data_IF_823311192421
#
_entry.id   IF_823311192421
#
_cell.length_a   1.000
_cell.length_b   1.000
_cell.length_c   1.000
_cell.angle_alpha   90.00
_cell.angle_beta   90.00
_cell.angle_gamma   90.00
#
_symmetry.space_group_name_H-M   'P 1'
#
loop_
_entity.id
_entity.type
_entity.pdbx_description
1 polymer ?
2 water ?
#
# COMPACT_ATOMS: atom_id res chain seq x y z
N UNK A 22 -5.35 14.87 -9.55
CA UNK A 22 -5.96 14.00 -10.62
C UNK A 22 -6.69 12.74 -10.06
N UNK A 23 -6.17 11.52 -10.27
CA UNK A 23 -6.89 10.29 -9.81
C UNK A 23 -6.13 8.94 -9.70
N UNK A 24 -4.88 8.88 -10.17
CA UNK A 24 -4.24 7.57 -10.52
C UNK A 24 -3.35 6.84 -9.50
N UNK A 25 -3.66 6.90 -8.21
CA UNK A 25 -3.01 5.99 -7.25
C UNK A 25 -3.87 4.74 -7.04
N UNK A 26 -3.19 3.61 -6.79
CA UNK A 26 -3.87 2.34 -6.52
C UNK A 26 -4.16 2.23 -5.03
N UNK A 27 -5.40 1.91 -4.68
CA UNK A 27 -5.74 1.60 -3.31
C UNK A 27 -6.46 0.26 -3.26
N UNK A 28 -6.76 -0.21 -2.05
CA UNK A 28 -7.28 -1.57 -1.93
C UNK A 28 -8.65 -1.61 -1.24
N UNK A 29 -9.60 -2.27 -1.89
CA UNK A 29 -10.91 -2.46 -1.29
C UNK A 29 -10.84 -3.37 -0.06
N UNK A 30 -11.63 -3.06 0.96
CA UNK A 30 -11.60 -3.82 2.22
C UNK A 30 -12.35 -5.14 2.02
N UNK A 31 -11.92 -6.19 2.73
CA UNK A 31 -12.65 -7.45 2.73
C UNK A 31 -13.94 -7.29 3.55
N UNK A 32 -14.99 -8.02 3.19
CA UNK A 32 -16.20 -8.07 4.00
C UNK A 32 -16.23 -9.28 4.97
N UNK A 33 -16.86 -9.10 6.13
CA UNK A 33 -17.15 -10.19 7.09
C UNK A 33 -18.63 -10.20 7.39
N UNK A 34 -19.13 -11.36 7.83
CA UNK A 34 -20.43 -11.38 8.48
C UNK A 34 -20.24 -11.10 9.96
N UNK A 35 -21.25 -10.52 10.61
CA UNK A 35 -21.27 -10.24 12.05
C UNK A 35 -21.24 -11.55 12.84
N UNK A 36 -20.61 -11.53 14.02
CA UNK A 36 -20.59 -12.67 14.94
C UNK A 36 -20.67 -12.21 16.39
N UNK A 37 -21.29 -13.01 17.25
CA UNK A 37 -21.32 -12.73 18.68
C UNK A 37 -19.99 -13.09 19.35
N UNK A 38 -19.11 -12.10 19.50
CA UNK A 38 -17.79 -12.31 20.13
C UNK A 38 -17.85 -12.57 21.62
N UNK A 39 -18.72 -11.81 22.29
CA UNK A 39 -19.03 -11.97 23.71
C UNK A 39 -19.42 -13.39 24.13
N UNK A 40 -20.60 -13.85 23.73
CA UNK A 40 -21.20 -15.10 24.29
C UNK A 40 -20.25 -16.30 24.50
N UNK A 41 -19.48 -16.70 23.46
CA UNK A 41 -18.42 -17.70 23.67
C UNK A 41 -17.33 -17.30 24.67
N UNK A 42 -16.93 -16.03 24.65
CA UNK A 42 -15.89 -15.53 25.59
C UNK A 42 -16.42 -15.43 27.02
N UNK A 43 -17.75 -15.30 27.16
CA UNK A 43 -18.43 -15.28 28.45
C UNK A 43 -18.24 -16.64 29.15
N UNK A 44 -18.46 -17.71 28.38
CA UNK A 44 -18.43 -19.06 28.92
C UNK A 44 -17.05 -19.54 29.33
N UNK A 45 -16.00 -18.87 28.86
CA UNK A 45 -14.63 -19.20 29.26
C UNK A 45 -14.21 -18.49 30.55
N UNK A 46 -14.86 -17.38 30.88
CA UNK A 46 -14.49 -16.56 32.06
C UNK A 46 -14.64 -17.34 33.38
N UNK A 47 -15.67 -18.19 33.46
CA UNK A 47 -15.87 -19.09 34.60
C UNK A 47 -14.68 -20.04 34.68
N UNK A 48 -13.58 -19.53 35.25
CA UNK A 48 -12.27 -20.20 35.21
C UNK A 48 -11.53 -20.06 36.56
N UNK A 49 -10.61 -19.09 36.65
CA UNK A 49 -10.07 -18.65 37.94
C UNK A 49 -10.89 -17.41 38.37
N UNK A 50 -12.11 -17.34 37.84
CA UNK A 50 -13.08 -16.28 38.14
C UNK A 50 -14.39 -16.91 38.65
N UNK A 51 -14.55 -16.97 39.99
CA UNK A 51 -15.64 -17.72 40.64
C UNK A 51 -16.98 -16.99 40.79
N UNK A 52 -17.11 -16.17 41.83
CA UNK A 52 -18.39 -15.58 42.24
C UNK A 52 -18.88 -14.46 41.31
N UNK A 53 -20.20 -14.25 41.30
CA UNK A 53 -20.83 -13.26 40.41
C UNK A 53 -20.66 -11.83 40.85
N UNK A 54 -20.47 -10.92 39.89
CA UNK A 54 -20.22 -9.50 40.15
C UNK A 54 -18.88 -9.25 40.83
N UNK A 55 -17.84 -9.12 40.00
CA UNK A 55 -16.44 -9.14 40.45
C UNK A 55 -15.56 -8.61 39.31
N UNK A 56 -14.40 -9.22 39.12
CA UNK A 56 -13.69 -9.16 37.85
C UNK A 56 -14.47 -10.05 36.89
N UNK A 57 -15.09 -11.08 37.48
CA UNK A 57 -15.88 -12.07 36.77
C UNK A 57 -16.88 -11.43 35.80
N UNK A 58 -17.92 -10.78 36.33
CA UNK A 58 -18.96 -10.20 35.48
C UNK A 58 -18.67 -8.76 35.03
N UNK A 59 -17.42 -8.34 35.23
CA UNK A 59 -16.90 -7.09 34.64
C UNK A 59 -16.23 -7.40 33.29
N UNK A 60 -15.35 -8.41 33.29
CA UNK A 60 -14.67 -8.91 32.10
C UNK A 60 -15.69 -9.27 31.02
N UNK A 61 -16.87 -9.72 31.45
CA UNK A 61 -17.97 -10.05 30.56
C UNK A 61 -18.58 -8.81 29.89
N UNK A 62 -18.45 -7.65 30.53
CA UNK A 62 -18.84 -6.38 29.90
C UNK A 62 -17.71 -5.80 29.08
N UNK A 63 -16.50 -6.36 29.27
CA UNK A 63 -15.35 -6.00 28.45
C UNK A 63 -15.37 -6.88 27.21
N UNK A 64 -15.84 -8.11 27.40
CA UNK A 64 -16.13 -9.03 26.31
C UNK A 64 -17.35 -8.51 25.57
N UNK A 65 -18.27 -7.88 26.32
CA UNK A 65 -19.45 -7.21 25.76
C UNK A 65 -18.91 -5.99 25.00
N UNK A 66 -17.84 -5.41 25.58
CA UNK A 66 -17.15 -4.20 24.99
C UNK A 66 -16.41 -4.48 23.75
N UNK A 67 -15.65 -5.60 23.70
CA UNK A 67 -14.85 -6.05 22.52
C UNK A 67 -15.66 -6.56 21.34
N UNK A 68 -16.82 -7.17 21.62
CA UNK A 68 -17.74 -7.63 20.59
C UNK A 68 -18.30 -6.41 19.88
N UNK A 69 -18.54 -5.38 20.68
CA UNK A 69 -19.02 -4.09 20.18
C UNK A 69 -17.94 -3.43 19.33
N UNK A 70 -16.69 -3.63 19.77
CA UNK A 70 -15.53 -3.10 19.04
C UNK A 70 -15.38 -3.78 17.67
N UNK A 71 -15.59 -5.09 17.59
CA UNK A 71 -15.58 -5.73 16.27
C UNK A 71 -16.57 -5.12 15.30
N UNK A 72 -17.84 -4.93 15.71
CA UNK A 72 -18.86 -4.35 14.84
C UNK A 72 -18.52 -2.93 14.37
N UNK A 73 -17.81 -2.16 15.20
CA UNK A 73 -17.32 -0.86 14.74
C UNK A 73 -16.13 -0.97 13.75
N UNK A 74 -15.18 -1.85 14.03
CA UNK A 74 -14.03 -2.08 13.16
C UNK A 74 -14.46 -2.65 11.82
N UNK A 75 -15.49 -3.47 11.82
CA UNK A 75 -15.71 -4.37 10.70
C UNK A 75 -17.13 -4.36 10.17
N UNK A 76 -18.09 -3.90 10.97
CA UNK A 76 -19.49 -3.93 10.55
C UNK A 76 -19.98 -2.77 9.69
N UNK A 77 -19.38 -1.59 9.89
CA UNK A 77 -19.93 -0.33 9.33
C UNK A 77 -19.53 -0.09 7.87
N UNK A 78 -20.51 0.34 7.03
CA UNK A 78 -20.22 0.97 5.73
C UNK A 78 -19.26 2.13 5.96
N UNK A 79 -18.02 1.99 5.51
CA UNK A 79 -16.95 2.69 6.20
C UNK A 79 -16.74 4.14 5.87
N UNK A 80 -15.78 4.67 6.60
CA UNK A 80 -15.44 6.06 6.70
C UNK A 80 -13.93 6.09 6.39
N UNK A 81 -13.55 6.90 5.40
CA UNK A 81 -12.14 7.02 5.02
C UNK A 81 -11.40 8.07 5.85
N UNK A 82 -11.53 7.95 7.18
CA UNK A 82 -11.06 8.97 8.12
C UNK A 82 -10.12 8.43 9.19
N UNK A 83 -9.36 9.36 9.79
CA UNK A 83 -8.54 9.12 10.99
C UNK A 83 -9.28 8.15 11.93
N UNK A 84 -10.55 8.50 12.23
CA UNK A 84 -11.46 7.75 13.12
C UNK A 84 -11.65 6.28 12.82
N UNK A 85 -12.12 5.96 11.62
CA UNK A 85 -12.35 4.57 11.19
C UNK A 85 -11.08 3.71 11.15
N UNK A 86 -9.96 4.28 10.72
CA UNK A 86 -8.69 3.54 10.72
C UNK A 86 -8.28 3.21 12.14
N UNK A 87 -8.37 4.20 13.02
CA UNK A 87 -8.01 3.99 14.43
C UNK A 87 -8.87 2.90 15.05
N UNK A 88 -10.14 2.86 14.67
CA UNK A 88 -10.98 1.80 15.17
C UNK A 88 -10.41 0.47 14.74
N UNK A 89 -10.11 0.31 13.44
CA UNK A 89 -9.53 -0.92 12.92
C UNK A 89 -8.29 -1.29 13.67
N UNK A 90 -7.35 -0.33 13.78
CA UNK A 90 -6.07 -0.58 14.46
C UNK A 90 -6.24 -1.05 15.91
N UNK A 91 -7.18 -0.41 16.59
CA UNK A 91 -7.49 -0.78 17.95
C UNK A 91 -8.00 -2.21 17.92
N UNK A 92 -8.95 -2.49 17.04
CA UNK A 92 -9.46 -3.83 17.01
C UNK A 92 -8.36 -4.86 16.73
N UNK A 93 -7.38 -4.52 15.89
CA UNK A 93 -6.23 -5.40 15.68
C UNK A 93 -5.40 -5.59 16.95
N UNK A 94 -4.97 -4.50 17.57
CA UNK A 94 -4.22 -4.59 18.83
C UNK A 94 -4.95 -5.48 19.82
N UNK A 95 -6.28 -5.34 19.88
CA UNK A 95 -7.09 -5.99 20.91
C UNK A 95 -7.21 -7.49 20.73
N UNK A 96 -7.25 -7.94 19.47
CA UNK A 96 -7.25 -9.36 19.18
C UNK A 96 -5.88 -9.93 19.54
N UNK A 97 -4.84 -9.31 19.01
CA UNK A 97 -3.50 -9.76 19.32
C UNK A 97 -3.31 -10.02 20.83
N UNK A 98 -3.97 -9.21 21.67
CA UNK A 98 -3.78 -9.25 23.12
C UNK A 98 -4.63 -10.32 23.82
N UNK A 99 -5.53 -10.92 23.05
CA UNK A 99 -6.57 -11.79 23.58
C UNK A 99 -6.26 -13.25 23.33
N UNK A 100 -5.32 -13.51 22.44
CA UNK A 100 -4.95 -14.88 22.10
C UNK A 100 -4.14 -15.59 23.18
N UNK A 101 -3.21 -14.88 23.86
CA UNK A 101 -2.36 -15.63 24.78
C UNK A 101 -3.09 -15.98 26.07
N UNK A 102 -4.42 -15.92 26.03
CA UNK A 102 -5.24 -16.11 27.23
C UNK A 102 -6.31 -17.19 27.02
N UNK A 103 -6.92 -17.19 25.83
CA UNK A 103 -8.11 -18.01 25.58
C UNK A 103 -7.85 -19.31 24.80
N UNK A 104 -7.82 -19.24 23.44
CA UNK A 104 -7.70 -20.47 22.65
C UNK A 104 -6.24 -20.90 22.35
N UNK A 105 -5.38 -20.79 23.37
CA UNK A 105 -3.96 -21.18 23.31
C UNK A 105 -3.76 -22.64 22.87
N UNK A 106 -4.82 -23.44 22.98
CA UNK A 106 -4.85 -24.81 22.44
C UNK A 106 -6.24 -25.22 21.94
N UNK A 107 -7.29 -24.65 22.55
CA UNK A 107 -8.70 -24.84 22.18
C UNK A 107 -9.12 -26.20 21.60
N UNK A 108 -9.77 -27.01 22.43
CA UNK A 108 -10.31 -28.29 21.99
C UNK A 108 -11.68 -28.13 21.30
N UNK A 109 -12.27 -26.95 21.43
CA UNK A 109 -13.57 -26.63 20.82
C UNK A 109 -13.74 -25.15 20.44
N UNK A 110 -13.26 -24.25 21.31
CA UNK A 110 -13.60 -22.79 21.34
C UNK A 110 -14.60 -22.32 20.24
N UNK A 111 -15.88 -22.33 20.61
CA UNK A 111 -17.00 -22.18 19.67
C UNK A 111 -17.13 -20.76 19.10
N UNK A 112 -16.37 -20.47 18.05
CA UNK A 112 -16.22 -19.10 17.53
C UNK A 112 -15.56 -19.08 16.13
N UNK A 113 -16.34 -18.71 15.12
CA UNK A 113 -15.91 -18.86 13.73
C UNK A 113 -16.10 -17.56 12.93
N UNK A 114 -15.01 -17.12 12.30
CA UNK A 114 -15.02 -15.88 11.53
C UNK A 114 -15.10 -16.19 10.05
N UNK A 115 -15.93 -15.44 9.35
CA UNK A 115 -16.18 -15.65 7.93
C UNK A 115 -15.84 -14.40 7.16
N UNK A 116 -14.98 -14.53 6.16
CA UNK A 116 -14.52 -13.41 5.35
C UNK A 116 -14.64 -13.73 3.86
N UNK A 117 -15.13 -12.76 3.07
CA UNK A 117 -15.10 -12.82 1.60
C UNK A 117 -13.70 -12.38 1.11
N UNK A 118 -13.21 -13.01 0.04
CA UNK A 118 -11.98 -12.56 -0.66
C UNK A 118 -12.19 -11.12 -1.17
N UNK A 119 -11.14 -10.30 -1.15
CA UNK A 119 -11.29 -8.89 -1.47
C UNK A 119 -11.46 -8.65 -2.96
N UNK A 120 -10.94 -9.59 -3.75
CA UNK A 120 -10.73 -9.38 -5.18
C UNK A 120 -11.62 -10.31 -5.97
N UNK A 121 -11.73 -11.55 -5.48
CA UNK A 121 -12.43 -12.61 -6.21
C UNK A 121 -13.92 -12.43 -6.07
N UNK A 122 -14.54 -12.05 -7.19
CA UNK A 122 -15.98 -11.87 -7.30
C UNK A 122 -16.67 -13.22 -7.08
N UNK A 123 -16.02 -14.26 -7.61
CA UNK A 123 -16.50 -15.62 -7.51
C UNK A 123 -16.97 -16.01 -8.88
N UNK A 124 -18.23 -16.45 -8.95
CA UNK A 124 -18.93 -16.61 -10.19
C UNK A 124 -20.39 -16.47 -9.87
N UNK A 125 -21.10 -15.70 -10.69
CA UNK A 125 -22.52 -15.49 -10.49
C UNK A 125 -23.28 -16.79 -10.88
N UNK A 126 -22.49 -17.83 -11.20
CA UNK A 126 -22.96 -19.20 -11.42
C UNK A 126 -23.16 -19.93 -10.09
N UNK A 127 -22.39 -19.55 -9.07
CA UNK A 127 -22.49 -20.18 -7.75
C UNK A 127 -21.98 -19.34 -6.58
N UNK A 128 -22.09 -18.02 -6.69
CA UNK A 128 -21.86 -17.10 -5.57
C UNK A 128 -20.41 -16.68 -5.35
N UNK A 129 -20.21 -15.88 -4.30
CA UNK A 129 -18.90 -15.31 -3.93
C UNK A 129 -17.89 -16.35 -3.39
N UNK A 130 -16.65 -15.92 -3.20
CA UNK A 130 -15.62 -16.76 -2.60
C UNK A 130 -15.37 -16.31 -1.16
N UNK A 131 -15.63 -17.23 -0.24
CA UNK A 131 -15.70 -16.96 1.19
C UNK A 131 -14.87 -18.03 1.91
N UNK A 132 -14.49 -17.77 3.15
CA UNK A 132 -13.74 -18.75 3.96
C UNK A 132 -13.98 -18.58 5.47
N UNK A 133 -14.51 -19.63 6.09
CA UNK A 133 -14.89 -19.59 7.49
C UNK A 133 -13.88 -20.40 8.27
N UNK A 134 -13.34 -19.82 9.33
CA UNK A 134 -12.40 -20.52 10.21
C UNK A 134 -12.59 -20.06 11.63
N UNK A 135 -12.45 -21.03 12.54
CA UNK A 135 -12.50 -20.81 13.98
C UNK A 135 -11.09 -20.52 14.49
N UNK A 136 -10.53 -19.37 14.12
CA UNK A 136 -9.13 -19.07 14.38
C UNK A 136 -8.90 -17.57 14.55
N UNK A 137 -8.17 -17.20 15.59
CA UNK A 137 -7.87 -15.80 15.84
C UNK A 137 -6.77 -15.32 14.90
N UNK A 138 -5.97 -16.28 14.41
CA UNK A 138 -4.94 -16.03 13.40
C UNK A 138 -5.55 -15.61 12.08
N UNK A 139 -6.66 -16.24 11.72
CA UNK A 139 -7.33 -15.90 10.49
C UNK A 139 -7.90 -14.52 10.62
N UNK A 140 -8.65 -14.33 11.70
CA UNK A 140 -9.31 -13.08 11.96
C UNK A 140 -8.33 -11.93 11.93
N UNK A 141 -7.23 -12.00 12.68
CA UNK A 141 -6.33 -10.85 12.76
C UNK A 141 -5.60 -10.60 11.43
N UNK A 142 -5.47 -11.67 10.64
CA UNK A 142 -4.92 -11.58 9.32
C UNK A 142 -5.79 -10.75 8.44
N UNK A 143 -7.09 -10.94 8.52
CA UNK A 143 -8.01 -10.27 7.63
C UNK A 143 -8.21 -8.84 8.09
N UNK A 144 -8.12 -8.63 9.41
CA UNK A 144 -8.33 -7.32 9.99
C UNK A 144 -7.17 -6.44 9.57
N UNK A 145 -5.97 -7.00 9.68
CA UNK A 145 -4.76 -6.29 9.36
C UNK A 145 -4.75 -5.96 7.89
N UNK A 146 -5.23 -6.90 7.07
CA UNK A 146 -5.40 -6.65 5.63
C UNK A 146 -6.25 -5.41 5.50
N UNK A 147 -7.35 -5.36 6.25
CA UNK A 147 -8.24 -4.22 6.11
C UNK A 147 -7.64 -2.91 6.63
N UNK A 148 -6.74 -2.98 7.62
CA UNK A 148 -6.05 -1.79 8.12
C UNK A 148 -5.16 -1.28 6.99
N UNK A 149 -4.61 -2.23 6.25
CA UNK A 149 -3.76 -1.89 5.14
C UNK A 149 -4.61 -1.24 4.04
N UNK A 150 -5.69 -1.91 3.67
CA UNK A 150 -6.52 -1.42 2.59
C UNK A 150 -7.13 -0.03 2.89
N UNK A 151 -7.54 0.22 4.13
CA UNK A 151 -8.13 1.51 4.43
C UNK A 151 -7.08 2.61 4.41
N UNK A 152 -5.89 2.29 4.90
CA UNK A 152 -4.73 3.16 4.85
C UNK A 152 -4.39 3.55 3.40
N UNK A 153 -4.34 2.59 2.48
CA UNK A 153 -4.11 2.94 1.07
C UNK A 153 -5.22 3.84 0.50
N UNK A 154 -6.45 3.65 0.98
CA UNK A 154 -7.57 4.46 0.49
C UNK A 154 -7.42 5.89 0.98
N UNK A 155 -7.14 6.04 2.28
CA UNK A 155 -6.90 7.34 2.86
C UNK A 155 -5.71 8.00 2.16
N UNK A 156 -4.65 7.21 1.98
CA UNK A 156 -3.44 7.68 1.29
C UNK A 156 -3.77 8.23 -0.09
N UNK A 157 -4.37 7.41 -0.93
CA UNK A 157 -4.78 7.79 -2.28
C UNK A 157 -5.68 9.04 -2.36
N UNK A 158 -6.49 9.25 -1.32
CA UNK A 158 -7.47 10.33 -1.22
C UNK A 158 -6.84 11.71 -1.00
N UNK A 159 -5.53 11.74 -0.74
CA UNK A 159 -4.90 12.97 -0.22
C UNK A 159 -4.47 13.97 -1.25
N UNK A 160 -4.45 15.24 -0.85
CA UNK A 160 -4.05 16.34 -1.74
C UNK A 160 -2.52 16.41 -1.72
N UNK A 161 -1.92 16.13 -2.87
CA UNK A 161 -0.46 16.06 -2.94
C UNK A 161 0.23 17.40 -3.23
N UNK A 162 -0.50 18.40 -3.71
CA UNK A 162 0.11 19.76 -3.77
C UNK A 162 -0.15 20.57 -2.50
N UNK A 163 -0.08 19.90 -1.36
CA UNK A 163 -0.18 20.50 -0.05
C UNK A 163 0.63 19.63 0.89
N UNK A 164 1.44 20.27 1.73
CA UNK A 164 2.50 19.58 2.45
C UNK A 164 2.11 18.52 3.47
N UNK A 165 0.96 18.68 4.14
CA UNK A 165 0.57 17.68 5.14
C UNK A 165 -0.17 16.52 4.47
N UNK A 166 -0.58 16.72 3.23
CA UNK A 166 -1.17 15.67 2.40
C UNK A 166 -0.08 14.70 1.99
N UNK A 167 0.99 15.26 1.45
CA UNK A 167 2.22 14.53 1.17
C UNK A 167 2.69 13.67 2.32
N UNK A 168 2.72 14.23 3.53
CA UNK A 168 3.14 13.43 4.69
C UNK A 168 2.16 12.36 5.13
N UNK A 169 0.86 12.64 5.03
CA UNK A 169 -0.14 11.65 5.42
C UNK A 169 -0.09 10.49 4.42
N UNK A 170 0.02 10.80 3.13
CA UNK A 170 0.07 9.78 2.09
C UNK A 170 1.33 8.93 2.20
N UNK A 171 2.46 9.52 2.53
CA UNK A 171 3.68 8.73 2.62
C UNK A 171 3.66 7.83 3.85
N UNK A 172 3.22 8.39 4.99
CA UNK A 172 3.02 7.60 6.22
C UNK A 172 2.09 6.38 6.04
N UNK A 173 0.94 6.57 5.38
CA UNK A 173 -0.05 5.51 5.28
C UNK A 173 0.38 4.45 4.24
N UNK A 174 0.97 4.91 3.13
CA UNK A 174 1.51 3.98 2.13
C UNK A 174 2.56 3.07 2.74
N UNK A 175 3.48 3.62 3.54
CA UNK A 175 4.50 2.80 4.23
C UNK A 175 3.90 1.88 5.29
N UNK A 176 2.81 2.32 5.92
CA UNK A 176 2.12 1.47 6.89
C UNK A 176 1.50 0.32 6.18
N UNK A 177 0.83 0.64 5.06
CA UNK A 177 0.07 -0.35 4.30
C UNK A 177 1.05 -1.35 3.71
N UNK A 178 2.18 -0.85 3.24
CA UNK A 178 3.22 -1.76 2.78
C UNK A 178 3.70 -2.65 3.92
N UNK A 179 3.98 -2.08 5.07
CA UNK A 179 4.49 -2.90 6.17
C UNK A 179 3.44 -3.91 6.63
N UNK A 180 2.17 -3.56 6.47
CA UNK A 180 1.11 -4.39 7.01
C UNK A 180 0.81 -5.56 6.08
N UNK A 181 0.84 -5.28 4.78
CA UNK A 181 0.73 -6.33 3.79
C UNK A 181 1.90 -7.30 3.99
N UNK A 182 3.13 -6.77 4.11
CA UNK A 182 4.31 -7.64 4.25
C UNK A 182 4.24 -8.48 5.51
N UNK A 183 3.63 -7.92 6.56
CA UNK A 183 3.45 -8.69 7.78
C UNK A 183 2.52 -9.89 7.58
N UNK A 184 1.48 -9.71 6.77
CA UNK A 184 0.58 -10.81 6.46
C UNK A 184 1.30 -11.86 5.59
N UNK A 185 2.07 -11.44 4.59
CA UNK A 185 2.85 -12.38 3.78
C UNK A 185 3.72 -13.32 4.61
N UNK A 186 4.41 -12.74 5.59
CA UNK A 186 5.35 -13.49 6.39
C UNK A 186 4.62 -14.42 7.35
N UNK A 187 3.37 -14.05 7.64
CA UNK A 187 2.65 -14.60 8.77
C UNK A 187 1.40 -15.39 8.44
N UNK A 188 0.83 -15.21 7.25
CA UNK A 188 -0.47 -15.81 6.99
C UNK A 188 -0.50 -17.32 7.25
N UNK A 189 0.52 -18.04 6.81
CA UNK A 189 0.46 -19.50 6.77
C UNK A 189 0.54 -20.16 8.16
N UNK A 190 1.59 -19.83 8.93
CA UNK A 190 1.71 -20.27 10.32
C UNK A 190 0.49 -19.88 11.14
N UNK A 191 -0.09 -18.73 10.79
CA UNK A 191 -1.25 -18.16 11.50
C UNK A 191 -2.54 -18.96 11.30
N UNK A 192 -2.59 -19.67 10.18
CA UNK A 192 -3.85 -20.29 9.73
C UNK A 192 -3.85 -21.81 9.81
N UNK A 193 -5.06 -22.36 9.73
CA UNK A 193 -5.31 -23.80 9.64
C UNK A 193 -5.14 -24.30 8.19
N UNK A 194 -5.70 -23.56 7.22
CA UNK A 194 -5.83 -24.02 5.84
C UNK A 194 -5.02 -23.16 4.86
N UNK A 195 -5.10 -23.55 3.59
CA UNK A 195 -4.63 -22.70 2.50
C UNK A 195 -5.60 -21.51 2.47
N UNK A 196 -5.07 -20.27 2.56
CA UNK A 196 -5.93 -19.08 2.66
C UNK A 196 -6.68 -18.74 1.36
N UNK A 197 -7.57 -17.76 1.42
CA UNK A 197 -8.11 -17.21 0.19
C UNK A 197 -6.95 -16.49 -0.52
N UNK A 198 -7.06 -16.29 -1.83
CA UNK A 198 -5.92 -15.73 -2.59
C UNK A 198 -5.55 -14.31 -2.17
N UNK A 199 -6.53 -13.48 -1.82
CA UNK A 199 -6.27 -12.09 -1.53
C UNK A 199 -5.23 -11.94 -0.43
N UNK A 200 -5.23 -12.85 0.54
CA UNK A 200 -4.27 -12.75 1.65
C UNK A 200 -3.14 -13.76 1.55
N UNK A 201 -3.08 -14.50 0.47
CA UNK A 201 -2.01 -15.47 0.29
C UNK A 201 -0.69 -14.73 0.05
N UNK A 202 0.46 -15.30 0.50
CA UNK A 202 1.74 -14.53 0.50
C UNK A 202 2.08 -13.79 -0.81
N UNK A 203 1.72 -14.38 -1.94
CA UNK A 203 2.10 -13.82 -3.23
C UNK A 203 1.37 -12.54 -3.59
N UNK A 204 0.06 -12.48 -3.33
CA UNK A 204 -0.75 -11.28 -3.60
C UNK A 204 -0.38 -10.11 -2.69
N UNK A 205 -0.26 -10.44 -1.42
CA UNK A 205 0.02 -9.48 -0.39
C UNK A 205 1.51 -9.01 -0.45
N UNK A 206 2.43 -9.87 -0.92
CA UNK A 206 3.80 -9.46 -1.26
C UNK A 206 3.79 -8.38 -2.34
N UNK A 207 3.09 -8.64 -3.44
CA UNK A 207 2.84 -7.65 -4.50
C UNK A 207 2.14 -6.35 -4.02
N UNK A 208 1.04 -6.49 -3.28
CA UNK A 208 0.40 -5.28 -2.67
C UNK A 208 1.38 -4.50 -1.77
N UNK A 209 2.26 -5.22 -1.09
CA UNK A 209 3.31 -4.59 -0.30
C UNK A 209 4.21 -3.68 -1.13
N UNK A 210 4.64 -4.16 -2.30
CA UNK A 210 5.59 -3.46 -3.17
C UNK A 210 4.90 -2.28 -3.80
N UNK A 211 3.66 -2.48 -4.29
CA UNK A 211 2.90 -1.36 -4.85
C UNK A 211 2.83 -0.21 -3.87
N UNK A 212 2.38 -0.46 -2.63
CA UNK A 212 2.28 0.62 -1.64
C UNK A 212 3.63 1.31 -1.42
N UNK A 213 4.71 0.53 -1.34
CA UNK A 213 6.04 1.10 -1.14
C UNK A 213 6.43 1.93 -2.38
N UNK A 214 6.09 1.43 -3.58
CA UNK A 214 6.37 2.19 -4.80
C UNK A 214 5.68 3.55 -4.67
N UNK A 215 4.38 3.54 -4.29
CA UNK A 215 3.58 4.76 -4.21
C UNK A 215 4.06 5.69 -3.12
N UNK A 216 4.51 5.11 -2.02
CA UNK A 216 5.12 5.91 -0.98
C UNK A 216 6.27 6.73 -1.59
N UNK A 217 7.14 6.07 -2.33
CA UNK A 217 8.34 6.70 -2.88
C UNK A 217 7.99 7.77 -3.93
N UNK A 218 7.00 7.48 -4.77
CA UNK A 218 6.49 8.46 -5.68
C UNK A 218 6.03 9.73 -4.94
N UNK A 219 5.48 9.54 -3.74
CA UNK A 219 5.05 10.67 -2.90
C UNK A 219 6.28 11.45 -2.45
N UNK A 220 7.34 10.75 -2.07
CA UNK A 220 8.62 11.43 -1.74
C UNK A 220 9.28 12.13 -2.94
N UNK A 221 9.12 11.57 -4.14
CA UNK A 221 9.58 12.27 -5.34
C UNK A 221 8.74 13.54 -5.52
N UNK A 222 7.42 13.41 -5.41
CA UNK A 222 6.52 14.56 -5.59
C UNK A 222 6.82 15.70 -4.59
N UNK A 223 7.15 15.31 -3.37
CA UNK A 223 7.51 16.24 -2.32
C UNK A 223 8.84 16.94 -2.61
N UNK A 224 9.78 16.20 -3.22
CA UNK A 224 11.07 16.77 -3.59
C UNK A 224 10.94 17.81 -4.67
N UNK A 225 10.11 17.49 -5.67
CA UNK A 225 9.75 18.44 -6.70
C UNK A 225 9.11 19.70 -6.09
N UNK A 226 8.38 19.55 -5.00
CA UNK A 226 7.79 20.70 -4.36
C UNK A 226 8.77 21.45 -3.47
N UNK A 227 9.57 20.75 -2.69
CA UNK A 227 10.63 21.40 -1.93
C UNK A 227 11.71 21.98 -2.84
N UNK A 228 11.44 21.94 -4.15
CA UNK A 228 12.34 22.45 -5.19
C UNK A 228 13.80 22.02 -4.97
N UNK A 229 13.99 20.75 -4.63
CA UNK A 229 15.31 20.18 -4.37
C UNK A 229 16.19 20.06 -5.62
N UNK A 230 17.46 19.68 -5.39
CA UNK A 230 18.43 19.47 -6.46
C UNK A 230 17.91 18.42 -7.46
N UNK A 231 18.15 18.71 -8.74
CA UNK A 231 17.60 17.87 -9.80
C UNK A 231 18.28 16.52 -9.77
N UNK A 232 19.51 16.54 -9.27
CA UNK A 232 20.30 15.34 -9.07
C UNK A 232 19.63 14.39 -8.09
N UNK A 233 19.19 14.91 -6.95
CA UNK A 233 18.51 14.11 -5.93
C UNK A 233 17.12 13.63 -6.44
N UNK A 234 16.39 14.50 -7.13
CA UNK A 234 15.10 14.14 -7.68
C UNK A 234 15.19 13.03 -8.74
N UNK A 235 16.24 13.07 -9.55
CA UNK A 235 16.49 11.99 -10.52
C UNK A 235 16.69 10.64 -9.81
N UNK A 236 17.47 10.62 -8.72
CA UNK A 236 17.70 9.39 -7.97
C UNK A 236 16.44 8.83 -7.33
N UNK A 237 15.60 9.72 -6.78
CA UNK A 237 14.34 9.35 -6.16
C UNK A 237 13.39 8.82 -7.22
N UNK A 238 13.32 9.48 -8.37
CA UNK A 238 12.51 8.98 -9.49
C UNK A 238 13.04 7.64 -10.01
N UNK A 239 14.37 7.52 -10.10
CA UNK A 239 14.94 6.28 -10.58
C UNK A 239 14.59 5.13 -9.63
N UNK A 240 14.76 5.36 -8.31
CA UNK A 240 14.35 4.36 -7.34
C UNK A 240 12.90 3.93 -7.50
N UNK A 241 12.01 4.85 -7.83
CA UNK A 241 10.57 4.55 -7.93
C UNK A 241 10.27 3.67 -9.14
N UNK A 242 11.01 3.93 -10.21
CA UNK A 242 10.89 3.18 -11.43
C UNK A 242 11.17 1.72 -11.15
N UNK A 243 12.13 1.46 -10.26
CA UNK A 243 12.47 0.11 -9.83
C UNK A 243 11.41 -0.56 -9.00
N UNK A 244 10.82 0.20 -8.08
CA UNK A 244 9.75 -0.34 -7.27
C UNK A 244 8.59 -0.64 -8.19
N UNK A 245 8.21 0.28 -9.10
CA UNK A 245 7.06 0.03 -9.97
C UNK A 245 7.30 -1.07 -10.97
N UNK A 246 8.56 -1.21 -11.37
CA UNK A 246 8.99 -2.20 -12.33
C UNK A 246 8.91 -3.57 -11.70
N UNK A 247 9.48 -3.75 -10.51
CA UNK A 247 9.41 -5.05 -9.84
C UNK A 247 7.94 -5.41 -9.69
N UNK A 248 7.15 -4.51 -9.12
CA UNK A 248 5.76 -4.76 -8.87
C UNK A 248 4.99 -5.23 -10.11
N UNK A 249 5.18 -4.57 -11.27
CA UNK A 249 4.41 -5.00 -12.44
C UNK A 249 4.88 -6.36 -12.96
N UNK A 250 6.15 -6.67 -12.72
CA UNK A 250 6.65 -7.99 -13.07
C UNK A 250 6.02 -9.08 -12.22
N UNK A 251 5.74 -8.75 -10.96
CA UNK A 251 5.01 -9.68 -10.11
C UNK A 251 3.56 -9.94 -10.59
N UNK A 252 3.00 -8.98 -11.35
CA UNK A 252 1.63 -9.04 -11.86
C UNK A 252 1.51 -9.58 -13.28
N UNK A 253 2.64 -9.70 -13.96
CA UNK A 253 2.59 -9.97 -15.40
C UNK A 253 1.82 -11.25 -15.78
N UNK A 254 1.99 -12.33 -15.02
CA UNK A 254 1.41 -13.61 -15.41
C UNK A 254 0.18 -14.01 -14.61
N UNK A 255 -0.38 -13.03 -13.87
CA UNK A 255 -1.39 -13.26 -12.85
C UNK A 255 -2.53 -12.30 -13.05
N UNK A 256 -3.75 -12.71 -12.65
CA UNK A 256 -4.97 -11.91 -12.83
C UNK A 256 -5.81 -11.83 -11.52
N UNK A 257 -5.12 -11.80 -10.38
CA UNK A 257 -5.75 -11.68 -9.08
C UNK A 257 -6.25 -10.26 -8.80
N UNK A 258 -5.39 -9.28 -8.98
CA UNK A 258 -5.72 -7.90 -8.64
C UNK A 258 -6.65 -7.25 -9.67
N UNK A 259 -7.39 -6.21 -9.26
CA UNK A 259 -8.20 -5.55 -10.25
C UNK A 259 -7.41 -5.23 -11.53
N UNK A 260 -8.11 -5.21 -12.66
CA UNK A 260 -7.46 -5.22 -13.95
C UNK A 260 -6.73 -3.92 -14.25
N UNK A 261 -7.13 -2.84 -13.58
CA UNK A 261 -6.42 -1.56 -13.70
C UNK A 261 -5.02 -1.57 -13.09
N UNK A 262 -4.74 -2.50 -12.19
CA UNK A 262 -3.49 -2.44 -11.44
C UNK A 262 -2.26 -2.57 -12.32
N UNK A 263 -2.23 -3.56 -13.21
CA UNK A 263 -1.01 -3.87 -13.99
C UNK A 263 -0.70 -2.76 -15.01
N UNK A 264 -1.72 -2.33 -15.79
CA UNK A 264 -1.47 -1.17 -16.64
C UNK A 264 -1.06 0.11 -15.90
N UNK A 265 -1.53 0.38 -14.67
CA UNK A 265 -1.08 1.58 -13.98
C UNK A 265 0.39 1.40 -13.55
N UNK A 266 0.75 0.18 -13.14
CA UNK A 266 2.13 -0.09 -12.72
C UNK A 266 3.07 0.00 -13.91
N UNK A 267 2.57 -0.40 -15.08
CA UNK A 267 3.43 -0.44 -16.26
C UNK A 267 3.77 1.01 -16.65
N UNK A 268 2.72 1.83 -16.71
CA UNK A 268 2.87 3.23 -17.13
C UNK A 268 3.75 3.97 -16.14
N UNK A 269 3.48 3.72 -14.85
CA UNK A 269 4.10 4.41 -13.75
C UNK A 269 5.58 4.06 -13.77
N UNK A 270 5.89 2.86 -14.22
CA UNK A 270 7.29 2.49 -14.39
C UNK A 270 8.00 3.37 -15.46
N UNK A 271 7.37 3.54 -16.62
CA UNK A 271 7.95 4.38 -17.67
C UNK A 271 7.92 5.87 -17.31
N UNK A 272 6.86 6.30 -16.66
CA UNK A 272 6.77 7.68 -16.20
C UNK A 272 7.94 8.03 -15.28
N UNK A 273 8.31 7.10 -14.39
CA UNK A 273 9.33 7.39 -13.37
C UNK A 273 10.72 7.37 -13.96
N UNK A 274 10.95 6.46 -14.90
CA UNK A 274 12.15 6.51 -15.74
C UNK A 274 12.22 7.81 -16.53
N UNK A 275 11.09 8.33 -16.98
CA UNK A 275 11.08 9.55 -17.75
C UNK A 275 11.35 10.79 -16.87
N UNK A 276 10.83 10.78 -15.65
CA UNK A 276 11.19 11.77 -14.66
C UNK A 276 12.70 11.69 -14.34
N UNK A 277 13.24 10.50 -14.05
CA UNK A 277 14.67 10.35 -13.81
C UNK A 277 15.53 11.00 -14.90
N UNK A 278 15.18 10.75 -16.17
CA UNK A 278 15.97 11.19 -17.31
C UNK A 278 15.81 12.72 -17.53
N UNK A 279 14.58 13.21 -17.30
CA UNK A 279 14.29 14.61 -17.49
C UNK A 279 15.06 15.44 -16.46
N UNK A 280 15.06 14.96 -15.23
CA UNK A 280 15.74 15.71 -14.19
C UNK A 280 17.21 15.59 -14.34
N UNK A 281 17.68 14.42 -14.78
CA UNK A 281 19.12 14.24 -14.97
C UNK A 281 19.58 15.11 -16.12
N UNK A 282 18.74 15.26 -17.17
CA UNK A 282 19.10 16.16 -18.25
C UNK A 282 19.25 17.63 -17.80
N UNK A 283 18.48 18.07 -16.81
CA UNK A 283 18.53 19.46 -16.40
C UNK A 283 19.90 19.66 -15.79
N UNK A 284 20.34 18.65 -15.03
CA UNK A 284 21.62 18.70 -14.36
C UNK A 284 22.71 18.78 -15.42
N UNK A 285 22.59 17.95 -16.44
CA UNK A 285 23.51 17.91 -17.55
C UNK A 285 23.68 19.28 -18.24
N UNK A 286 22.57 20.02 -18.39
CA UNK A 286 22.58 21.32 -19.05
C UNK A 286 23.29 22.30 -18.14
N UNK A 287 23.05 22.22 -16.84
CA UNK A 287 23.75 23.05 -15.87
C UNK A 287 25.25 22.88 -16.00
N UNK A 288 25.67 21.66 -16.32
CA UNK A 288 27.07 21.34 -16.42
C UNK A 288 27.59 21.47 -17.84
N UNK A 289 26.80 22.13 -18.70
CA UNK A 289 27.10 22.38 -20.13
C UNK A 289 27.36 21.11 -20.96
N UNK A 290 26.72 20.03 -20.59
CA UNK A 290 26.85 18.79 -21.34
C UNK A 290 25.64 18.70 -22.26
N UNK A 291 25.69 19.48 -23.33
CA UNK A 291 24.48 19.72 -24.11
C UNK A 291 24.05 18.50 -24.93
N UNK A 292 25.03 17.68 -25.32
CA UNK A 292 24.76 16.44 -26.02
C UNK A 292 24.06 15.52 -25.06
N UNK A 293 24.63 15.36 -23.85
CA UNK A 293 24.03 14.47 -22.85
C UNK A 293 22.59 14.88 -22.63
N UNK A 294 22.36 16.18 -22.56
CA UNK A 294 20.98 16.67 -22.36
C UNK A 294 20.04 16.23 -23.43
N UNK A 295 20.43 16.33 -24.68
CA UNK A 295 19.54 15.90 -25.75
C UNK A 295 19.28 14.41 -25.63
N UNK A 296 20.34 13.62 -25.44
CA UNK A 296 20.22 12.14 -25.36
C UNK A 296 19.16 11.75 -24.32
N UNK A 297 19.37 12.21 -23.07
CA UNK A 297 18.46 11.94 -21.95
C UNK A 297 17.05 12.47 -22.20
N UNK A 298 16.93 13.64 -22.80
CA UNK A 298 15.62 14.13 -23.25
C UNK A 298 14.98 13.24 -24.35
N UNK A 299 15.79 12.70 -25.26
CA UNK A 299 15.20 11.83 -26.30
C UNK A 299 14.64 10.59 -25.65
N UNK A 300 15.37 10.05 -24.67
CA UNK A 300 14.91 8.90 -23.93
C UNK A 300 13.62 9.21 -23.18
N UNK A 301 13.57 10.28 -22.43
CA UNK A 301 12.34 10.67 -21.75
C UNK A 301 11.13 10.82 -22.68
N UNK A 302 11.33 11.44 -23.85
CA UNK A 302 10.28 11.62 -24.84
C UNK A 302 9.79 10.26 -25.29
N UNK A 303 10.68 9.30 -25.34
CA UNK A 303 10.30 8.06 -25.92
C UNK A 303 9.52 7.27 -24.94
N UNK A 304 10.01 7.27 -23.69
CA UNK A 304 9.32 6.63 -22.59
C UNK A 304 7.89 7.15 -22.54
N UNK A 305 7.74 8.47 -22.66
CA UNK A 305 6.43 9.11 -22.51
C UNK A 305 5.52 8.91 -23.72
N UNK A 306 6.10 8.90 -24.92
CA UNK A 306 5.34 8.58 -26.12
C UNK A 306 4.74 7.17 -25.98
N UNK A 307 5.53 6.24 -25.44
CA UNK A 307 5.09 4.86 -25.27
C UNK A 307 3.91 4.75 -24.32
N UNK A 308 4.00 5.46 -23.21
CA UNK A 308 2.95 5.41 -22.23
C UNK A 308 1.67 6.07 -22.79
N UNK A 309 1.82 7.18 -23.53
CA UNK A 309 0.66 7.83 -24.16
C UNK A 309 -0.09 6.92 -25.13
N UNK A 310 0.62 6.14 -25.94
CA UNK A 310 -0.10 5.34 -26.92
C UNK A 310 -0.57 4.03 -26.32
N UNK A 311 0.24 3.49 -25.43
CA UNK A 311 -0.08 2.21 -24.82
C UNK A 311 -1.01 2.34 -23.63
N UNK A 312 -0.92 3.44 -22.89
CA UNK A 312 -1.69 3.57 -21.61
C UNK A 312 -2.61 4.81 -21.44
N UNK A 313 -3.03 5.38 -22.58
CA UNK A 313 -4.14 6.32 -22.79
C UNK A 313 -5.24 6.25 -21.70
N UNK A 314 -5.82 5.07 -21.51
CA UNK A 314 -7.01 4.94 -20.69
C UNK A 314 -6.75 5.04 -19.18
N UNK A 315 -5.49 5.25 -18.78
CA UNK A 315 -5.09 5.11 -17.37
C UNK A 315 -4.29 6.28 -16.78
N UNK A 316 -3.53 6.97 -17.60
CA UNK A 316 -2.72 8.09 -17.12
C UNK A 316 -2.80 9.23 -18.12
N UNK A 317 -2.65 10.46 -17.65
CA UNK A 317 -2.63 11.67 -18.49
C UNK A 317 -1.25 12.31 -18.44
N UNK A 318 -0.58 12.28 -19.58
CA UNK A 318 0.87 12.40 -19.62
C UNK A 318 1.23 13.65 -20.40
N UNK A 319 0.18 14.29 -20.94
CA UNK A 319 0.26 15.45 -21.82
C UNK A 319 1.15 16.64 -21.37
N UNK A 320 0.92 17.19 -20.17
CA UNK A 320 1.72 18.37 -19.72
C UNK A 320 3.22 18.03 -19.69
N UNK A 321 3.57 16.87 -19.11
CA UNK A 321 4.93 16.39 -18.99
C UNK A 321 5.58 16.11 -20.34
N UNK A 322 4.82 15.60 -21.29
CA UNK A 322 5.32 15.43 -22.64
C UNK A 322 5.62 16.79 -23.30
N UNK A 323 4.76 17.77 -23.09
CA UNK A 323 4.91 19.12 -23.68
C UNK A 323 6.14 19.78 -23.07
N UNK A 324 6.36 19.55 -21.78
CA UNK A 324 7.49 20.10 -21.05
C UNK A 324 8.77 19.60 -21.68
N UNK A 325 8.79 18.28 -21.95
CA UNK A 325 9.95 17.57 -22.48
C UNK A 325 10.23 18.02 -23.91
N UNK A 326 9.18 18.08 -24.72
CA UNK A 326 9.32 18.50 -26.11
C UNK A 326 9.85 19.94 -26.30
N UNK A 327 9.37 20.90 -25.50
CA UNK A 327 9.91 22.26 -25.53
C UNK A 327 11.39 22.19 -25.19
N UNK A 328 11.75 21.38 -24.19
CA UNK A 328 13.11 21.41 -23.73
C UNK A 328 14.01 20.77 -24.80
N UNK A 329 13.46 19.77 -25.51
CA UNK A 329 14.20 19.04 -26.52
C UNK A 329 14.40 19.90 -27.75
N UNK A 330 13.31 20.56 -28.17
CA UNK A 330 13.30 21.48 -29.29
C UNK A 330 14.28 22.62 -29.05
N UNK A 331 14.32 23.21 -27.87
CA UNK A 331 15.30 24.28 -27.59
C UNK A 331 16.72 23.73 -27.53
N UNK A 332 16.90 22.56 -26.91
CA UNK A 332 18.21 21.96 -26.84
C UNK A 332 18.81 21.69 -28.22
N UNK A 333 18.01 21.09 -29.11
CA UNK A 333 18.46 20.71 -30.47
C UNK A 333 18.83 21.96 -31.26
N UNK A 334 18.02 23.00 -31.07
CA UNK A 334 18.13 24.19 -31.87
C UNK A 334 19.43 24.91 -31.56
N UNK A 335 19.75 25.10 -30.28
CA UNK A 335 20.98 25.77 -29.89
C UNK A 335 22.21 24.94 -30.12
N UNK A 336 22.05 23.61 -30.06
CA UNK A 336 23.19 22.73 -30.25
C UNK A 336 23.64 22.65 -31.74
N UNK A 337 22.67 22.65 -32.64
CA UNK A 337 22.94 22.59 -34.05
C UNK A 337 23.51 23.89 -34.56
N UNK A 338 23.06 25.01 -34.01
CA UNK A 338 23.42 26.30 -34.56
C UNK A 338 24.61 26.91 -33.78
N UNK A 339 24.76 26.53 -32.51
CA UNK A 339 25.86 27.03 -31.67
C UNK A 339 26.87 25.99 -31.23
N UNK A 340 26.47 25.04 -30.40
CA UNK A 340 27.50 24.23 -29.67
C UNK A 340 28.14 23.08 -30.45
N UNK A 341 27.30 22.29 -31.14
CA UNK A 341 27.76 21.16 -31.96
C UNK A 341 28.31 19.97 -31.16
N UNK A 342 27.86 19.82 -29.92
CA UNK A 342 28.12 18.63 -29.13
C UNK A 342 27.64 17.37 -29.88
N UNK A 343 28.46 16.34 -29.81
CA UNK A 343 28.10 15.01 -30.27
C UNK A 343 27.11 14.49 -29.24
N UNK A 344 25.99 14.03 -29.77
CA UNK A 344 24.94 13.43 -28.98
C UNK A 344 25.27 11.96 -28.77
N UNK A 345 25.57 11.59 -27.53
CA UNK A 345 25.91 10.20 -27.21
C UNK A 345 24.74 9.22 -27.30
N UNK A 346 25.04 7.94 -27.49
CA UNK A 346 24.04 6.88 -27.39
C UNK A 346 23.75 6.62 -25.92
N UNK A 347 22.56 6.13 -25.61
CA UNK A 347 22.17 5.92 -24.20
C UNK A 347 23.13 5.06 -23.43
N UNK A 348 23.62 3.99 -24.07
CA UNK A 348 24.51 3.01 -23.43
C UNK A 348 25.87 3.60 -23.11
N UNK A 349 26.16 4.77 -23.65
CA UNK A 349 27.44 5.42 -23.34
C UNK A 349 27.36 6.43 -22.17
N UNK A 350 26.16 6.65 -21.62
CA UNK A 350 25.97 7.53 -20.45
C UNK A 350 26.03 6.78 -19.10
N UNK A 351 26.59 7.42 -18.08
CA UNK A 351 26.55 6.81 -16.75
C UNK A 351 25.12 6.49 -16.31
N UNK A 352 24.95 5.42 -15.54
CA UNK A 352 23.62 5.15 -14.97
C UNK A 352 23.22 6.33 -14.09
N UNK A 353 21.93 6.67 -14.09
CA UNK A 353 21.45 7.61 -13.11
C UNK A 353 21.44 6.81 -11.82
N UNK A 354 21.80 7.44 -10.70
CA UNK A 354 21.83 6.74 -9.40
C UNK A 354 20.46 6.38 -8.83
N UNK A 355 20.47 5.83 -7.61
CA UNK A 355 19.26 5.41 -6.92
C UNK A 355 19.27 5.82 -5.44
N UNK A 356 18.12 6.31 -4.95
CA UNK A 356 17.97 6.67 -3.54
C UNK A 356 16.54 6.43 -3.05
N UNK A 357 16.43 5.68 -1.95
CA UNK A 357 15.13 5.41 -1.32
C UNK A 357 14.96 6.24 -0.06
N UNK A 358 13.74 6.75 0.14
CA UNK A 358 13.38 7.57 1.29
C UNK A 358 12.25 6.89 2.05
N UNK A 359 12.18 5.59 1.90
CA UNK A 359 10.93 4.84 2.10
C UNK A 359 11.22 3.46 2.67
N UNK A 360 10.38 2.99 3.59
CA UNK A 360 10.59 1.69 4.23
C UNK A 360 9.23 1.10 4.55
N UNK A 361 9.10 -0.23 4.58
CA UNK A 361 7.85 -0.88 4.98
C UNK A 361 7.77 -0.86 6.46
N UNK A 362 6.79 -0.16 7.02
CA UNK A 362 6.66 0.01 8.44
C UNK A 362 6.40 -1.32 9.21
N UNK A 363 7.32 -1.71 10.12
CA UNK A 363 7.12 -2.95 10.86
C UNK A 363 5.80 -2.92 11.63
N UNK A 364 5.16 -4.07 11.80
CA UNK A 364 3.95 -4.13 12.63
C UNK A 364 4.36 -4.60 14.04
N UNK A 365 4.48 -3.65 14.96
CA UNK A 365 4.73 -3.94 16.38
C UNK A 365 3.54 -3.46 17.23
N UNK A 366 2.74 -4.39 17.74
CA UNK A 366 1.58 -4.05 18.57
C UNK A 366 1.99 -3.34 19.88
N UNK A 367 1.33 -2.20 20.22
CA UNK A 367 0.11 -1.70 19.61
C UNK A 367 0.39 -0.78 18.42
N UNK A 368 -0.42 -0.94 17.38
CA UNK A 368 -0.37 -0.05 16.22
C UNK A 368 -1.45 1.05 16.32
N UNK A 369 -2.31 0.95 17.32
CA UNK A 369 -3.33 1.98 17.55
C UNK A 369 -2.83 3.02 18.53
N UNK A 370 -3.44 4.20 18.49
CA UNK A 370 -2.89 5.38 19.13
C UNK A 370 -2.78 5.38 20.66
N UNK A 371 -3.84 5.00 21.35
CA UNK A 371 -3.81 5.06 22.81
C UNK A 371 -4.43 3.80 23.35
N UNK A 372 -3.69 2.70 23.18
CA UNK A 372 -4.25 1.38 23.31
C UNK A 372 -4.53 0.98 24.73
N UNK A 373 -5.77 0.55 24.97
CA UNK A 373 -6.18 0.00 26.25
C UNK A 373 -6.67 -1.44 26.09
N UNK A 374 -5.85 -2.40 26.52
CA UNK A 374 -6.30 -3.78 26.49
C UNK A 374 -7.40 -3.90 27.50
N UNK A 375 -8.60 -4.27 27.03
CA UNK A 375 -9.78 -4.39 27.88
C UNK A 375 -9.69 -5.58 28.84
N UNK A 376 -8.65 -6.40 28.67
CA UNK A 376 -8.44 -7.59 29.49
C UNK A 376 -7.00 -7.59 29.97
N UNK A 377 -6.52 -6.42 30.41
CA UNK A 377 -5.15 -6.28 30.91
C UNK A 377 -4.87 -7.10 32.20
N UNK A 378 -5.79 -7.06 33.17
CA UNK A 378 -5.58 -7.72 34.46
C UNK A 378 -5.78 -9.26 34.42
N UNK A 379 -6.17 -9.79 33.26
CA UNK A 379 -6.44 -11.23 33.12
C UNK A 379 -5.17 -12.01 32.77
#
# INVERSE_FOLDING_TARGET
MHHHHHHHHHHSGQNLYFQGHMATFISVQLKKTSEVDLAKPLVKFIQQTYPSGGEEQAQYCRAAEELSKLRRAAVGRPLDKHEGALETLLRYYDQICSIEPKFPFSENQICLTFTWKDAFDKGSLFGGSVKLALASLGYEKSCVLFNCAALASQIAAEQNLDNDEGLKIAAKHYQFASGAFLHIKETVLSALSREPTVDISPDTVGTLSLIMLAQAQEVFFLKATRDKMKDAIIAKLANQAADYFGDAFKQCQYKDTLPKEVFPVLAAKHCIMQANAEYHQSILAKQQKKFGEEIARLQHAAELIKTVASRYDEYVNVKDFSDKINRALAAAKKDNDFIYHDRVPDLKDLDPIGKATLVKSTPVNVPISQKFTDLFEKMV
#
